data_IF_168518770993
#
_entry.id   IF_168518770993
#
_cell.length_a   1.000
_cell.length_b   1.000
_cell.length_c   1.000
_cell.angle_alpha   90.00
_cell.angle_beta   90.00
_cell.angle_gamma   90.00
#
_symmetry.space_group_name_H-M   'P 1'
#
loop_
_entity.id
_entity.type
_entity.pdbx_description
1 polymer ?
#
# COMPACT_ATOMS: atom_id res chain seq x y z
N UNK A 1 -7.71 -10.03 6.03
CA UNK A 1 -8.98 -10.97 4.83
C UNK A 1 -8.32 -11.30 3.93
N UNK A 2 -7.80 -10.35 2.85
CA UNK A 2 -7.50 -11.05 1.58
C UNK A 2 -6.47 -12.40 1.53
N UNK A 3 -5.06 -12.22 2.44
CA UNK A 3 -4.68 -13.40 2.60
C UNK A 3 -5.43 -15.13 2.89
N UNK A 4 -6.61 -15.15 3.42
CA UNK A 4 -7.63 -16.20 3.37
C UNK A 4 -7.79 -16.34 2.38
N UNK A 5 -8.70 -15.48 1.12
CA UNK A 5 -9.13 -15.61 0.20
C UNK A 5 -8.26 -16.19 -0.64
N UNK A 6 -7.39 -15.78 -0.56
CA UNK A 6 -5.90 -16.38 -1.83
C UNK A 6 -5.53 -17.74 -1.30
N UNK A 7 -6.11 -18.22 -0.46
CA UNK A 7 -5.49 -19.16 0.59
C UNK A 7 -6.08 -20.25 0.63
N UNK A 8 -7.38 -20.24 0.06
CA UNK A 8 -8.06 -21.18 0.20
C UNK A 8 -7.69 -22.26 -1.40
N UNK A 9 -7.61 -23.45 -1.09
CA UNK A 9 -6.93 -24.50 -2.29
C UNK A 9 -8.09 -24.44 -3.81
N UNK A 10 -9.10 -24.44 -3.85
CA UNK A 10 -10.29 -23.75 -4.40
C UNK A 10 -10.23 -22.55 -5.15
N UNK A 11 -9.63 -21.72 -4.49
CA UNK A 11 -9.03 -19.89 -5.42
C UNK A 11 -8.40 -19.73 -5.51
N UNK A 12 -7.15 -20.76 -4.96
CA UNK A 12 -5.88 -20.74 -5.52
C UNK A 12 -5.46 -21.20 -6.70
N UNK A 13 -6.29 -22.40 -7.04
CA UNK A 13 -5.68 -22.98 -7.92
C UNK A 13 -5.81 -21.99 -9.54
N UNK A 14 -7.23 -21.23 -9.53
CA UNK A 14 -7.33 -20.21 -10.63
C UNK A 14 -6.44 -18.97 -10.49
N UNK A 15 -5.86 -18.39 -9.10
CA UNK A 15 -5.68 -17.16 -8.75
C UNK A 15 -4.48 -17.10 -8.26
N UNK A 16 -3.68 -18.56 -7.96
CA UNK A 16 -1.93 -18.09 -8.58
C UNK A 16 -1.31 -17.60 -9.12
N UNK A 17 -0.07 -16.37 -8.29
CA UNK A 17 0.45 -16.01 -9.56
C UNK A 17 -0.25 -14.55 -10.27
N UNK A 18 -1.51 -14.23 -10.11
CA UNK A 18 -2.13 -13.34 -10.84
C UNK A 18 -2.33 -12.11 -10.28
N UNK A 19 -3.13 -11.14 -10.79
CA UNK A 19 -2.76 -10.03 -10.00
C UNK A 19 -3.83 -9.93 -8.22
N UNK A 20 -4.74 -10.93 -8.20
CA UNK A 20 -5.58 -11.10 -6.79
C UNK A 20 -4.45 -11.52 -6.02
N UNK A 21 -2.76 -11.88 -5.99
CA UNK A 21 -2.38 -12.02 -4.74
C UNK A 21 -1.54 -10.13 -4.63
N UNK A 22 -1.66 -9.38 -5.16
CA UNK A 22 -1.18 -7.81 -5.38
C UNK A 22 -1.90 -7.15 -3.66
N UNK A 23 -3.57 -7.35 -3.95
CA UNK A 23 -3.98 -6.84 -2.73
C UNK A 23 -3.51 -6.99 -1.67
N UNK A 24 -3.69 -8.67 -1.46
CA UNK A 24 -2.79 -9.46 -0.03
C UNK A 24 -1.75 -8.83 0.20
N UNK A 25 -0.60 -8.71 -0.71
CA UNK A 25 0.62 -8.89 -0.83
C UNK A 25 1.10 -7.31 -0.10
N UNK A 26 0.28 -6.09 -0.71
CA UNK A 26 0.72 -4.98 -0.52
C UNK A 26 0.31 -4.46 0.67
N UNK A 27 -1.31 -4.68 1.22
CA UNK A 27 -2.08 -4.48 2.27
C UNK A 27 -1.11 -4.90 3.46
N UNK A 28 -0.83 -5.79 3.72
CA UNK A 28 -0.57 -6.78 4.42
C UNK A 28 1.30 -6.25 4.94
N UNK A 29 1.85 -6.10 3.99
CA UNK A 29 3.24 -5.30 3.77
C UNK A 29 3.40 -4.24 4.75
N UNK A 30 2.45 -3.10 4.12
CA UNK A 30 2.47 -1.69 4.28
C UNK A 30 1.87 -2.02 6.05
N UNK A 31 0.71 -2.84 5.99
CA UNK A 31 -0.14 -2.84 7.45
C UNK A 31 0.88 -3.35 8.50
N UNK A 32 1.37 -4.60 8.26
CA UNK A 32 2.14 -5.22 9.17
C UNK A 32 3.70 -4.81 9.62
N UNK A 33 4.33 -4.70 8.41
CA UNK A 33 5.63 -4.34 8.93
C UNK A 33 5.71 -2.77 8.36
N UNK A 34 5.25 -2.35 7.59
CA UNK A 34 5.07 -0.93 7.58
C UNK A 34 5.16 0.38 8.60
N UNK A 35 3.64 -0.10 9.18
CA UNK A 35 3.17 0.46 9.76
C UNK A 35 4.05 0.64 11.08
N UNK A 36 4.27 -0.64 11.70
CA UNK A 36 5.30 -0.70 12.76
C UNK A 36 6.65 0.07 12.48
N UNK A 37 7.48 -0.22 11.14
CA UNK A 37 8.64 0.49 11.40
C UNK A 37 7.89 2.44 11.18
N UNK A 38 7.51 2.58 10.52
CA UNK A 38 7.12 4.11 10.56
C UNK A 38 6.67 4.46 12.19
N UNK A 39 6.05 3.44 12.80
CA UNK A 39 5.58 4.03 14.30
C UNK A 39 6.90 3.67 14.82
N UNK A 40 8.12 3.00 14.88
CA UNK A 40 9.30 3.25 15.60
C UNK A 40 10.26 4.49 15.11
N UNK A 41 10.30 4.72 14.04
CA UNK A 41 10.62 6.24 13.79
C UNK A 41 10.02 6.84 14.01
N UNK A 42 9.34 7.26 14.31
CA UNK A 42 8.15 8.59 14.99
C UNK A 42 8.47 8.44 16.82
N UNK A 43 8.39 7.29 16.71
CA UNK A 43 8.50 6.85 18.47
C UNK A 43 10.31 7.23 19.30
N UNK A 44 10.83 6.89 18.03
CA UNK A 44 12.26 7.81 18.45
C UNK A 44 12.68 9.11 18.11
N UNK A 45 12.16 9.66 16.90
CA UNK A 45 12.17 11.37 16.86
C UNK A 45 11.41 11.86 18.08
N UNK A 46 10.25 11.28 18.49
CA UNK A 46 9.49 11.90 19.55
C UNK A 46 10.11 11.71 20.64
N UNK A 47 11.19 10.82 20.96
CA UNK A 47 11.49 10.84 22.38
C UNK A 47 12.76 11.82 22.75
N UNK A 48 13.46 11.77 21.40
CA UNK A 48 14.19 12.86 21.43
C UNK A 48 14.07 14.02 21.49
N UNK A 49 12.70 14.46 20.67
CA UNK A 49 12.10 15.94 20.70
C UNK A 49 11.77 16.33 22.19
N UNK A 50 11.09 15.59 22.87
CA UNK A 50 10.97 15.43 24.41
C UNK A 50 12.36 15.46 25.38
N UNK A 51 13.92 14.80 24.91
CA UNK A 51 14.45 14.82 25.95
C UNK A 51 15.02 16.04 25.50
N UNK A 52 14.63 16.81 24.64
CA UNK A 52 15.80 18.01 24.26
C UNK A 52 14.82 19.59 23.97
N UNK A 53 13.15 19.22 24.46
CA UNK A 53 12.08 20.32 24.90
C UNK A 53 11.92 20.84 23.53
N UNK A 54 12.21 20.15 22.15
CA UNK A 54 12.11 20.76 21.12
C UNK A 54 10.17 20.35 20.36
N UNK A 55 9.71 21.64 19.49
CA UNK A 55 8.56 21.56 19.27
C UNK A 55 8.14 20.59 18.33
N UNK A 56 7.19 20.08 18.36
CA UNK A 56 6.64 19.02 17.77
C UNK A 56 5.28 19.42 16.93
N UNK A 57 5.06 19.38 15.90
CA UNK A 57 3.53 19.80 15.02
C UNK A 57 3.42 17.93 14.44
N UNK A 58 2.17 17.57 14.40
CA UNK A 58 1.53 16.40 13.70
C UNK A 58 1.13 16.77 12.29
N UNK A 59 1.03 17.72 12.33
CA UNK A 59 -0.24 18.05 10.89
C UNK A 59 0.88 17.02 9.54
N UNK A 60 2.17 17.70 9.24
CA UNK A 60 2.64 17.03 8.00
C UNK A 60 2.45 15.01 8.56
N UNK A 61 2.60 14.74 9.51
CA UNK A 61 2.78 13.13 9.79
C UNK A 61 1.60 12.64 10.22
N UNK A 62 0.33 12.95 10.24
CA UNK A 62 -1.04 13.16 9.83
C UNK A 62 -1.31 13.24 8.36
N UNK A 63 -0.76 13.78 7.47
CA UNK A 63 -1.36 13.74 6.03
C UNK A 63 -0.41 12.66 5.52
N UNK A 64 1.07 12.61 5.70
CA UNK A 64 1.59 11.50 5.24
C UNK A 64 0.86 10.34 5.74
N UNK A 65 0.69 10.03 6.76
CA UNK A 65 -0.23 8.99 7.36
C UNK A 65 -1.61 8.16 6.29
N UNK A 66 -2.51 9.38 6.35
CA UNK A 66 -3.65 9.52 5.70
C UNK A 66 -3.11 9.51 4.27
N UNK A 67 -2.29 9.80 3.49
CA UNK A 67 -1.99 9.38 1.49
C UNK A 67 -1.56 8.33 1.65
N UNK A 68 -0.72 7.60 2.93
CA UNK A 68 -0.26 6.04 2.80
C UNK A 68 -1.67 4.85 2.77
N UNK A 69 -2.02 5.49 3.53
CA UNK A 69 -3.41 4.45 4.13
C UNK A 69 -4.63 4.53 3.17
N UNK A 70 -4.88 5.65 2.79
CA UNK A 70 -5.93 5.74 1.58
C UNK A 70 -5.45 5.43 0.60
N UNK A 71 -4.54 5.73 0.17
CA UNK A 71 -3.56 4.89 -1.49
C UNK A 71 -3.75 3.48 -0.92
N UNK A 72 -3.37 2.85 0.27
CA UNK A 72 -3.38 1.62 -0.36
C UNK A 72 -4.69 0.76 0.06
N UNK A 73 -5.20 1.36 0.65
CA UNK A 73 -6.87 1.02 0.38
C UNK A 73 -7.58 1.01 -0.67
N UNK A 74 -7.04 2.31 -1.65
CA UNK A 74 -7.73 2.60 -2.89
C UNK A 74 -6.95 1.38 -3.78
N UNK A 75 -5.79 1.02 -3.91
CA UNK A 75 -4.90 0.24 -4.22
C UNK A 75 -5.52 -0.95 -4.28
N UNK A 76 -6.09 -1.40 -3.09
CA UNK A 76 -6.94 -2.78 -3.36
C UNK A 76 -7.98 -3.79 -4.62
N UNK A 77 -8.56 -1.65 -4.67
CA UNK A 77 -9.73 -2.26 -5.83
C UNK A 77 -9.61 -2.30 -7.06
N UNK A 78 -8.73 -1.36 -7.75
CA UNK A 78 -8.60 -1.82 -9.20
C UNK A 78 -7.68 -3.32 -9.50
N UNK A 79 -6.81 -3.17 -8.75
CA UNK A 79 -5.84 -4.93 -8.95
C UNK A 79 -6.69 -5.93 -8.13
N UNK A 80 -7.60 -5.87 -7.12
CA UNK A 80 -8.85 -6.92 -7.00
C UNK A 80 -9.60 -7.32 -8.21
N UNK A 81 -10.19 -5.95 -9.11
CA UNK A 81 -11.12 -6.45 -10.27
C UNK A 81 -10.29 -7.38 -10.88
N UNK A 82 -9.23 -6.84 -11.54
CA UNK A 82 -8.09 -7.62 -12.10
C UNK A 82 -8.02 -8.82 -12.16
N UNK A 83 -7.61 -9.34 -10.94
CA UNK A 83 -7.27 -10.24 -10.22
C UNK A 83 -8.65 -11.44 -10.60
N UNK A 84 -10.02 -11.04 -10.24
CA UNK A 84 -10.81 -11.50 -10.29
C UNK A 84 -11.24 -11.79 -11.66
N UNK A 85 -10.91 -11.29 -12.56
CA UNK A 85 -11.05 -11.45 -13.88
C UNK A 85 -10.28 -12.66 -14.74
N UNK A 86 -9.04 -12.55 -13.80
CA UNK A 86 -7.84 -13.43 -14.65
C UNK A 86 -8.36 -14.54 -13.77
N UNK A 87 -9.02 -14.97 -12.61
CA UNK A 87 -9.35 -16.09 -12.04
C UNK A 87 -10.64 -16.61 -13.00
N UNK A 88 -11.57 -15.60 -12.94
CA UNK A 88 -12.64 -16.29 -13.63
C UNK A 88 -11.89 -16.76 -15.59
N UNK A 89 -10.86 -15.86 -15.70
CA UNK A 89 -10.48 -16.27 -17.43
C UNK A 89 -9.66 -18.20 -17.30
N UNK A 90 -9.13 -18.05 -16.03
CA UNK A 90 -8.06 -19.20 -15.67
C UNK A 90 -9.72 -20.27 -15.84
N UNK A 91 -10.93 -20.18 -14.89
CA UNK A 91 -11.81 -20.94 -14.37
C UNK A 91 -12.06 -21.45 -16.24
N UNK A 92 -12.55 -20.74 -16.81
CA UNK A 92 -13.36 -21.02 -18.21
C UNK A 92 -12.14 -21.55 -19.63
N UNK A 93 -11.49 -20.75 -19.19
CA UNK A 93 -10.21 -21.29 -20.63
C UNK A 93 -8.75 -21.67 -20.19
N UNK A 94 -8.80 -21.99 -19.00
CA UNK A 94 -7.34 -22.88 -18.56
C UNK A 94 -6.95 -21.66 -17.43
N UNK A 95 -5.92 -22.26 -17.21
CA UNK A 95 -4.54 -21.10 -16.70
C UNK A 95 -3.92 -20.65 -16.99
N UNK A 96 -3.46 -21.35 -18.41
CA UNK A 96 -2.57 -20.61 -19.62
C UNK A 96 -3.25 -19.40 -20.53
N UNK A 97 -4.30 -19.11 -20.45
CA UNK A 97 -5.05 -18.11 -21.15
C UNK A 97 -5.06 -17.19 -20.17
N UNK A 98 -4.91 -16.93 -18.86
CA UNK A 98 -5.14 -15.84 -18.09
C UNK A 98 -3.77 -15.44 -17.85
N UNK A 99 -2.68 -16.05 -18.49
CA UNK A 99 -1.20 -15.59 -18.50
C UNK A 99 -0.64 -14.99 -19.87
N UNK A 100 -1.71 -14.63 -20.82
CA UNK A 100 -1.54 -14.41 -21.75
C UNK A 100 -1.69 -12.81 -21.79
N UNK A 101 -1.31 -12.33 -22.72
CA UNK A 101 -1.65 -10.28 -22.92
C UNK A 101 -2.81 -10.22 -23.12
N UNK A 102 -3.37 -11.01 -23.75
CA UNK A 102 -5.04 -10.85 -24.44
C UNK A 102 -5.99 -10.57 -23.34
N UNK A 103 -5.42 -11.13 -22.59
CA UNK A 103 -6.53 -11.31 -20.83
C UNK A 103 -6.68 -10.18 -20.26
N UNK A 104 -5.60 -8.92 -20.17
CA UNK A 104 -5.39 -8.20 -19.83
C UNK A 104 -5.66 -6.85 -20.34
N UNK A 105 -5.85 -7.00 -21.86
CA UNK A 105 -6.21 -5.34 -23.13
C UNK A 105 -6.89 -5.15 -22.55
N UNK A 106 -8.77 -6.39 -22.52
CA UNK A 106 -9.65 -5.35 -22.01
C UNK A 106 -9.92 -4.92 -21.04
N UNK A 107 -8.75 -4.83 -19.86
CA UNK A 107 -8.62 -4.19 -18.40
C UNK A 107 -7.16 -3.03 -18.57
N UNK A 108 -7.21 -2.06 -19.64
CA UNK A 108 -6.32 -1.35 -19.33
C UNK A 108 -6.89 0.13 -18.59
N UNK A 109 -8.28 0.22 -18.84
CA UNK A 109 -8.69 0.97 -17.86
C UNK A 109 -8.49 0.99 -16.43
N UNK A 110 -9.16 0.12 -15.81
CA UNK A 110 -8.69 -0.49 -14.84
C UNK A 110 -7.44 -0.60 -14.55
N UNK A 111 -6.38 -0.85 -15.34
CA UNK A 111 -4.97 -0.45 -14.74
C UNK A 111 -4.58 0.65 -14.75
N UNK A 112 -4.67 1.38 -15.25
CA UNK A 112 -4.69 2.93 -15.76
C UNK A 112 -5.54 3.63 -14.59
N UNK A 113 -6.02 3.17 -13.94
CA UNK A 113 -6.93 3.71 -12.53
C UNK A 113 -6.01 3.60 -11.23
N UNK A 114 -5.04 2.66 -11.32
CA UNK A 114 -4.42 2.43 -10.36
C UNK A 114 -3.27 3.48 -9.86
N UNK A 115 -3.12 4.78 -10.93
CA UNK A 115 -2.13 5.46 -10.99
C UNK A 115 -2.30 6.48 -9.81
N UNK A 116 -4.05 6.65 -9.42
CA UNK A 116 -4.49 7.10 -8.54
C UNK A 116 -4.05 6.99 -7.15
N UNK A 117 -4.36 5.89 -6.76
CA UNK A 117 -3.54 5.43 -5.41
C UNK A 117 -2.72 5.36 -5.88
N UNK A 118 -1.48 4.70 -6.40
CA UNK A 118 -0.36 4.80 -6.61
C UNK A 118 0.44 5.92 -6.39
N UNK A 119 -0.22 6.97 -6.68
CA UNK A 119 -0.10 8.35 -6.92
C UNK A 119 0.08 9.01 -5.20
N UNK A 120 -0.96 8.22 -4.54
CA UNK A 120 -1.33 8.78 -3.33
C UNK A 120 -0.30 8.10 -2.38
N UNK A 121 0.61 7.29 -2.49
CA UNK A 121 0.99 6.15 -2.09
C UNK A 121 2.62 7.37 -1.69
N UNK A 122 2.60 7.35 -3.24
CA UNK A 122 4.39 8.10 -2.96
C UNK A 122 4.19 9.62 -2.69
N UNK A 123 3.36 10.06 -2.90
CA UNK A 123 3.20 11.63 -1.95
C UNK A 123 3.14 11.02 -0.70
N UNK A 124 2.34 10.49 0.07
CA UNK A 124 2.16 10.21 1.40
C UNK A 124 4.09 9.69 1.88
N UNK A 125 5.03 9.17 1.51
CA UNK A 125 5.72 8.47 1.64
C UNK A 125 7.11 9.86 1.40
N UNK A 126 6.50 10.62 0.70
CA UNK A 126 7.73 11.15 0.43
C UNK A 126 7.22 12.92 2.05
N UNK A 127 5.78 13.09 1.68
CA UNK A 127 5.56 13.81 3.13
C UNK A 127 6.07 13.08 4.19
N UNK A 128 5.95 12.15 4.46
CA UNK A 128 6.90 11.57 6.28
C UNK A 128 8.01 11.59 6.14
N UNK A 129 8.99 11.48 4.90
CA UNK A 129 10.02 11.48 5.06
C UNK A 129 10.67 12.33 5.09
N UNK A 130 10.06 13.59 4.09
CA UNK A 130 10.35 15.26 4.88
C UNK A 130 10.35 16.01 6.03
N UNK A 131 8.88 14.87 6.83
CA UNK A 131 8.95 15.17 8.55
C UNK A 131 9.37 14.23 9.13
N UNK A 132 10.16 13.66 9.03
CA UNK A 132 11.17 12.55 9.81
C UNK A 132 12.38 13.44 9.35
N UNK A 133 12.83 13.83 8.34
CA UNK A 133 14.57 14.20 8.01
C UNK A 133 13.76 15.77 9.41
N UNK A 134 12.88 16.48 8.87
CA UNK A 134 12.37 18.09 9.65
C UNK A 134 12.72 17.44 10.85
N UNK A 135 11.82 16.22 11.32
CA UNK A 135 11.66 16.36 13.56
C UNK A 135 12.84 15.50 13.46
N UNK A 136 14.01 15.24 12.62
CA UNK A 136 15.12 14.81 13.01
C UNK A 136 16.41 15.40 13.40
N UNK A 137 16.27 16.41 12.57
CA UNK A 137 17.50 17.12 12.76
C UNK A 137 17.13 19.11 12.73
N UNK A 138 15.75 19.56 12.50
CA UNK A 138 15.43 20.96 12.35
C UNK A 138 14.71 21.44 13.21
N UNK A 139 14.25 20.96 14.31
CA UNK A 139 13.15 21.11 15.32
C UNK A 139 13.69 22.30 16.04
N UNK A 140 13.18 23.08 16.60
CA UNK A 140 13.64 24.13 17.14
C UNK A 140 13.15 23.98 18.83
N UNK A 141 13.91 24.48 19.78
CA UNK A 141 13.45 24.40 21.26
C UNK A 141 12.33 25.31 21.38
N UNK A 142 11.44 24.25 22.26
CA UNK A 142 10.39 25.26 22.68
C UNK A 142 10.80 26.46 23.59
N UNK A 143 10.14 27.58 23.62
CA UNK A 143 10.66 28.64 24.31
C UNK A 143 10.02 28.96 25.64
#
# INVERSE_FOLDING_TARGET
FLGMIINTPTINYYSHGTYLIMPHGHAALLGAFGYISLAFMYMVTRSNAMANGLQWDEKMSRLGFWLVTVGVVLYAIPTGIIGFHQAEVAHDLGYWATRQREALVGMKSVMWSRLLPDGLMILGALVIFLDLVKKSFFLKKEV
#
